data_IF_404666741527
#
_entry.id   IF_404666741527
#
_cell.length_a   1.000
_cell.length_b   1.000
_cell.length_c   1.000
_cell.angle_alpha   90.00
_cell.angle_beta   90.00
_cell.angle_gamma   90.00
#
_symmetry.space_group_name_H-M   'P 1'
#
loop_
_entity.id
_entity.type
_entity.pdbx_description
1 polymer ?
#
# COMPACT_ATOMS: atom_id res chain seq x y z
N UNK A 1 1.56 4.71 -82.71
CA UNK A 1 1.34 5.18 -82.08
C UNK A 1 1.39 5.53 -80.11
N UNK A 2 2.73 6.13 -79.90
CA UNK A 2 3.38 7.36 -80.12
C UNK A 2 2.71 8.25 -79.66
N UNK A 3 3.04 9.15 -78.97
CA UNK A 3 4.11 9.82 -78.11
C UNK A 3 3.74 9.71 -76.74
N UNK A 4 4.84 10.34 -75.79
CA UNK A 4 6.51 10.45 -76.01
C UNK A 4 6.89 11.90 -75.43
N UNK A 5 7.73 11.75 -74.18
CA UNK A 5 8.49 12.76 -74.13
C UNK A 5 8.89 13.67 -72.50
N UNK A 6 9.99 13.76 -71.98
CA UNK A 6 11.20 13.65 -70.85
C UNK A 6 11.83 14.97 -71.69
N UNK A 7 12.43 16.30 -70.54
CA UNK A 7 13.77 16.10 -70.66
C UNK A 7 14.04 17.11 -69.19
N UNK A 8 15.62 16.82 -69.18
CA UNK A 8 15.93 17.19 -67.71
C UNK A 8 16.81 18.59 -68.19
N UNK A 9 18.63 18.68 -67.98
CA UNK A 9 19.47 18.37 -67.66
C UNK A 9 19.94 17.64 -66.08
N UNK A 10 20.80 17.51 -65.47
CA UNK A 10 21.78 16.68 -65.70
C UNK A 10 23.61 17.44 -65.68
N UNK A 11 24.52 16.98 -65.60
CA UNK A 11 24.90 15.58 -65.21
C UNK A 11 25.86 15.49 -63.87
N UNK A 12 27.16 15.09 -63.43
CA UNK A 12 28.04 14.30 -64.15
C UNK A 12 28.63 13.38 -63.60
N UNK A 13 28.75 11.68 -63.36
CA UNK A 13 29.80 11.10 -64.20
C UNK A 13 30.86 10.67 -64.11
N UNK A 14 31.29 9.36 -63.54
CA UNK A 14 32.45 8.46 -64.12
C UNK A 14 32.14 7.83 -63.90
N UNK A 15 33.15 6.39 -65.10
CA UNK A 15 32.92 4.96 -65.22
C UNK A 15 34.09 4.56 -65.26
N UNK A 16 34.09 3.44 -64.68
CA UNK A 16 35.20 2.36 -65.32
C UNK A 16 35.24 0.96 -65.46
N UNK A 17 35.37 0.02 -66.48
CA UNK A 17 34.75 -0.63 -66.90
C UNK A 17 35.81 -1.90 -66.18
N UNK A 18 35.43 -3.49 -65.96
CA UNK A 18 35.26 -4.24 -67.92
C UNK A 18 34.23 -5.43 -66.92
N UNK A 19 33.72 -6.01 -68.36
CA UNK A 19 33.91 -7.69 -68.08
C UNK A 19 34.56 -8.68 -67.92
N UNK A 20 34.30 -9.83 -67.64
CA UNK A 20 34.40 -10.96 -68.47
C UNK A 20 33.09 -12.36 -67.64
N UNK A 21 32.39 -13.16 -68.84
CA UNK A 21 32.20 -14.15 -68.24
C UNK A 21 32.00 -15.32 -68.23
N UNK A 22 31.09 -16.32 -67.89
CA UNK A 22 30.96 -17.78 -68.11
C UNK A 22 31.29 -18.83 -67.37
N UNK A 23 30.78 -19.81 -66.50
CA UNK A 23 29.40 -20.73 -66.78
C UNK A 23 30.38 -21.88 -67.47
N UNK A 24 30.57 -23.04 -66.82
CA UNK A 24 29.50 -23.86 -66.18
C UNK A 24 29.93 -24.95 -65.80
N UNK A 25 29.27 -25.72 -64.15
CA UNK A 25 29.69 -26.70 -63.98
C UNK A 25 29.06 -27.03 -62.84
N UNK A 26 28.27 -28.39 -62.36
CA UNK A 26 27.89 -29.04 -60.92
C UNK A 26 28.11 -30.39 -60.70
N UNK A 27 27.78 -31.11 -60.10
CA UNK A 27 27.64 -31.02 -58.83
C UNK A 27 28.45 -31.69 -57.58
N UNK A 28 29.31 -31.22 -56.35
CA UNK A 28 29.61 -32.33 -55.70
C UNK A 28 29.87 -31.96 -54.38
N UNK A 29 29.88 -33.07 -53.23
CA UNK A 29 29.50 -32.77 -51.93
C UNK A 29 30.18 -32.34 -51.07
N UNK A 30 29.89 -32.30 -49.60
CA UNK A 30 30.38 -31.67 -48.33
C UNK A 30 31.51 -32.10 -47.63
N UNK A 31 32.47 -31.26 -47.18
CA UNK A 31 33.62 -31.62 -46.63
C UNK A 31 33.71 -31.20 -45.16
N UNK A 32 34.02 -31.82 -43.89
CA UNK A 32 33.73 -31.32 -42.36
C UNK A 32 34.94 -30.24 -41.99
N UNK A 33 34.24 -29.75 -41.40
CA UNK A 33 35.50 -28.39 -40.31
C UNK A 33 36.04 -29.35 -39.16
N UNK A 34 37.55 -28.41 -39.51
CA UNK A 34 38.74 -29.61 -38.29
C UNK A 34 37.81 -28.56 -36.86
N UNK A 35 38.60 -29.34 -35.46
CA UNK A 35 38.37 -28.76 -34.47
C UNK A 35 39.02 -27.67 -33.73
N UNK A 36 38.73 -26.60 -33.02
CA UNK A 36 39.37 -25.75 -32.14
C UNK A 36 39.55 -25.87 -30.89
N UNK A 37 40.66 -26.22 -30.00
CA UNK A 37 40.86 -26.58 -28.77
C UNK A 37 40.81 -25.23 -27.52
N UNK A 38 40.79 -25.91 -26.59
CA UNK A 38 40.15 -25.10 -25.40
C UNK A 38 41.47 -24.36 -24.78
N UNK A 39 41.09 -22.91 -24.74
CA UNK A 39 41.58 -21.63 -24.33
C UNK A 39 41.68 -21.19 -22.47
N UNK A 40 42.55 -21.56 -22.02
CA UNK A 40 42.49 -21.50 -20.39
C UNK A 40 42.77 -19.78 -19.97
N UNK A 41 41.87 -18.94 -19.18
CA UNK A 41 42.51 -18.04 -18.91
C UNK A 41 42.96 -18.22 -17.14
N UNK A 42 44.00 -17.27 -16.73
CA UNK A 42 44.77 -17.46 -15.59
C UNK A 42 44.34 -16.82 -14.57
N UNK A 43 44.50 -16.94 -13.30
CA UNK A 43 43.84 -16.57 -12.09
C UNK A 43 43.77 -14.92 -11.84
N UNK A 44 42.82 -14.50 -11.71
CA UNK A 44 42.72 -13.09 -10.56
C UNK A 44 41.95 -12.64 -9.59
N UNK A 45 42.31 -12.26 -8.51
CA UNK A 45 41.40 -12.30 -7.23
C UNK A 45 40.35 -12.94 -6.86
N UNK A 46 40.27 -13.35 -5.81
CA UNK A 46 39.36 -13.73 -5.05
C UNK A 46 38.63 -13.15 -4.25
N UNK A 47 37.44 -12.25 -4.42
CA UNK A 47 36.50 -11.53 -3.24
C UNK A 47 35.84 -12.72 -2.80
N UNK A 48 36.28 -12.81 -1.22
CA UNK A 48 34.90 -13.29 -0.70
C UNK A 48 33.86 -12.67 -0.31
N UNK A 49 32.43 -13.98 -1.13
CA UNK A 49 31.39 -13.17 -1.02
C UNK A 49 31.13 -13.18 0.32
N UNK A 50 30.35 -12.35 0.51
CA UNK A 50 29.45 -12.06 2.01
C UNK A 50 28.36 -12.87 2.13
N UNK A 51 28.11 -13.83 3.07
CA UNK A 51 27.19 -14.64 3.57
C UNK A 51 25.90 -13.61 3.86
N UNK A 52 24.76 -14.42 2.92
CA UNK A 52 23.64 -13.85 3.49
C UNK A 52 22.99 -13.60 5.49
N UNK A 53 22.68 -12.44 5.24
CA UNK A 53 22.20 -12.17 6.62
C UNK A 53 21.12 -12.78 7.22
N UNK A 54 20.63 -13.98 7.40
CA UNK A 54 19.85 -14.64 8.29
C UNK A 54 19.99 -16.33 7.95
N UNK A 55 21.28 -16.81 8.64
CA UNK A 55 21.20 -18.49 8.61
C UNK A 55 21.19 -18.70 9.62
N UNK A 56 20.31 -20.29 10.38
CA UNK A 56 20.17 -20.73 11.90
C UNK A 56 21.56 -21.57 11.89
N UNK A 57 22.20 -21.26 13.48
CA UNK A 57 23.03 -21.88 13.85
C UNK A 57 23.13 -23.71 13.76
N UNK A 58 24.09 -24.34 13.01
CA UNK A 58 24.70 -25.35 12.77
C UNK A 58 24.21 -26.31 14.19
N UNK A 59 22.97 -26.83 14.19
CA UNK A 59 22.84 -28.03 15.47
C UNK A 59 24.39 -29.18 15.04
N UNK A 60 24.47 -28.93 16.52
CA UNK A 60 25.86 -30.12 17.00
C UNK A 60 25.16 -31.19 16.67
N UNK A 61 26.18 -32.46 16.13
CA UNK A 61 26.29 -33.51 15.96
C UNK A 61 26.29 -34.73 17.09
N UNK A 62 25.00 -35.13 17.37
CA UNK A 62 24.94 -35.96 18.36
C UNK A 62 25.71 -37.41 18.27
N UNK A 63 26.20 -38.00 19.35
CA UNK A 63 27.29 -39.27 19.16
C UNK A 63 26.72 -40.16 18.90
N UNK A 64 26.79 -41.21 18.19
CA UNK A 64 26.18 -42.84 17.79
C UNK A 64 26.81 -43.47 18.88
N UNK A 65 26.03 -44.09 19.64
CA UNK A 65 26.30 -45.47 20.46
C UNK A 65 25.58 -46.31 20.13
N UNK A 66 26.08 -47.40 19.72
CA UNK A 66 25.53 -48.79 19.30
C UNK A 66 25.26 -49.68 20.45
N UNK A 67 24.57 -50.96 20.02
CA UNK A 67 24.10 -52.26 20.74
C UNK A 67 23.28 -52.05 21.33
N UNK A 68 22.52 -53.52 20.99
CA UNK A 68 21.11 -54.36 21.28
C UNK A 68 20.40 -54.75 20.25
N UNK A 69 20.34 -55.93 20.34
CA UNK A 69 19.70 -57.43 19.38
C UNK A 69 18.49 -57.44 19.78
N UNK A 70 17.25 -58.03 18.96
CA UNK A 70 16.91 -58.78 18.50
C UNK A 70 15.45 -59.47 19.40
N UNK A 71 14.75 -60.54 19.24
CA UNK A 71 13.62 -60.55 17.97
C UNK A 71 11.85 -60.82 18.40
N UNK A 72 11.28 -60.23 18.36
CA UNK A 72 10.06 -61.50 17.66
C UNK A 72 8.87 -60.78 16.59
N UNK A 73 8.16 -61.92 16.51
CA UNK A 73 7.40 -61.88 14.85
C UNK A 73 6.31 -61.23 14.82
N UNK A 74 5.40 -61.44 13.74
CA UNK A 74 4.36 -60.65 13.63
C UNK A 74 2.97 -61.29 14.22
N UNK A 75 1.40 -60.48 14.14
CA UNK A 75 0.23 -60.94 14.13
C UNK A 75 -0.35 -60.41 12.69
N UNK A 76 -0.64 -60.96 12.09
CA UNK A 76 -1.30 -60.72 10.80
C UNK A 76 -2.86 -60.71 11.45
N UNK A 77 -3.74 -59.83 11.40
CA UNK A 77 -5.26 -59.86 11.02
C UNK A 77 -6.05 -59.04 9.97
N UNK A 78 -7.00 -59.93 9.41
CA UNK A 78 -7.38 -59.62 8.53
C UNK A 78 -8.87 -58.32 8.42
N UNK A 79 -9.11 -57.43 7.29
CA UNK A 79 -10.41 -57.14 6.50
C UNK A 79 -11.03 -56.48 7.15
N UNK A 80 -11.77 -55.50 6.73
CA UNK A 80 -12.75 -54.39 6.79
C UNK A 80 -12.85 -53.71 5.84
N UNK A 81 -13.22 -54.39 4.45
CA UNK A 81 -14.35 -53.66 3.61
C UNK A 81 -15.69 -52.86 3.19
N UNK A 82 -16.19 -51.79 3.29
CA UNK A 82 -18.03 -51.65 3.01
C UNK A 82 -18.09 -50.64 1.87
N UNK A 83 -18.96 -51.81 1.06
CA UNK A 83 -19.70 -50.97 0.16
C UNK A 83 -20.86 -51.85 -0.16
N UNK A 84 -21.89 -50.61 -0.58
CA UNK A 84 -22.99 -51.42 -0.95
C UNK A 84 -24.01 -52.75 -1.61
N UNK A 85 -24.95 -53.22 -1.41
CA UNK A 85 -26.79 -52.65 -2.04
C UNK A 85 -27.39 -53.53 -1.63
N UNK A 86 -28.76 -53.10 -1.29
CA UNK A 86 -29.84 -53.74 -1.87
C UNK A 86 -30.55 -55.37 -1.78
N UNK A 87 -32.07 -55.23 -1.44
CA UNK A 87 -33.10 -55.98 -1.81
C UNK A 87 -34.06 -56.12 -0.59
N UNK A 88 -35.63 -56.32 -0.89
CA UNK A 88 -36.38 -55.58 -1.93
C UNK A 88 -37.88 -55.54 -1.48
N UNK A 89 -38.94 -55.13 -1.92
CA UNK A 89 -40.03 -55.00 -1.23
C UNK A 89 -41.28 -55.40 -1.29
N UNK A 90 -42.30 -55.66 -1.43
CA UNK A 90 -43.40 -54.91 -1.51
C UNK A 90 -44.54 -54.28 -0.58
N UNK A 91 -45.09 -52.99 -0.75
CA UNK A 91 -46.77 -53.20 -1.08
C UNK A 91 -47.15 -51.53 -1.12
N UNK A 92 -48.21 -51.08 -1.58
CA UNK A 92 -48.81 -49.66 -1.78
C UNK A 92 -50.64 -49.55 -1.37
N UNK A 93 -51.25 -48.63 -1.12
CA UNK A 93 -52.06 -48.18 -2.06
C UNK A 93 -52.22 -46.66 -1.66
N UNK A 94 -52.66 -46.21 -3.17
CA UNK A 94 -52.77 -44.49 -3.44
C UNK A 94 -53.93 -43.86 -3.01
N UNK A 95 -53.61 -42.68 -3.49
CA UNK A 95 -54.92 -41.53 -3.75
C UNK A 95 -54.95 -40.67 -2.95
N UNK A 96 -55.47 -39.23 -3.65
CA UNK A 96 -55.27 -38.91 -5.03
C UNK A 96 -55.75 -37.08 -5.04
N UNK A 97 -54.92 -36.44 -5.98
CA UNK A 97 -55.37 -35.52 -6.22
C UNK A 97 -56.49 -35.12 -7.43
N UNK A 98 -57.17 -34.16 -7.40
CA UNK A 98 -57.18 -33.28 -8.45
C UNK A 98 -57.57 -31.79 -7.57
N UNK A 99 -57.47 -30.53 -8.28
CA UNK A 99 -57.63 -30.03 -9.77
C UNK A 99 -56.69 -28.64 -9.31
N UNK A 100 -56.37 -28.14 -10.85
CA UNK A 100 -55.94 -27.06 -11.30
C UNK A 100 -57.17 -26.03 -10.91
N UNK A 101 -56.15 -24.40 -11.32
CA UNK A 101 -57.12 -23.32 -11.43
C UNK A 101 -57.15 -22.08 -10.35
N UNK A 102 -55.71 -21.14 -10.86
CA UNK A 102 -56.25 -19.53 -10.26
C UNK A 102 -56.90 -18.90 -9.15
N UNK A 103 -56.16 -18.38 -8.16
CA UNK A 103 -55.86 -16.64 -8.51
C UNK A 103 -54.75 -16.01 -8.29
N UNK A 104 -54.74 -14.73 -8.52
CA UNK A 104 -53.94 -14.04 -8.25
C UNK A 104 -54.22 -12.67 -7.17
N UNK A 105 -54.13 -12.81 -6.18
CA UNK A 105 -53.89 -12.15 -5.31
C UNK A 105 -53.01 -11.69 -3.97
N UNK A 106 -52.42 -10.31 -4.20
CA UNK A 106 -51.16 -10.25 -3.09
C UNK A 106 -51.84 -9.30 -1.66
N UNK A 107 -51.10 -10.11 -0.79
CA UNK A 107 -51.35 -9.52 0.12
C UNK A 107 -51.18 -8.33 0.88
N UNK A 108 -52.31 -7.39 1.53
CA UNK A 108 -52.09 -6.30 1.59
C UNK A 108 -51.83 -5.84 2.79
N UNK A 109 -50.72 -4.96 2.81
CA UNK A 109 -50.28 -3.74 4.49
C UNK A 109 -50.20 -4.34 5.78
N UNK A 110 -49.09 -4.33 6.25
CA UNK A 110 -48.79 -3.60 7.03
C UNK A 110 -46.94 -2.55 7.26
N UNK A 111 -47.85 -1.27 7.50
CA UNK A 111 -47.06 -0.36 7.47
C UNK A 111 -46.81 0.09 9.00
N UNK A 112 -45.50 1.04 8.86
CA UNK A 112 -45.23 1.37 10.27
C UNK A 112 -45.58 2.70 10.56
N UNK A 113 -46.36 2.81 11.70
CA UNK A 113 -47.44 4.21 11.90
C UNK A 113 -45.95 5.19 12.44
N UNK A 114 -46.13 6.29 12.01
CA UNK A 114 -46.06 7.81 12.66
C UNK A 114 -47.13 8.44 10.89
N UNK A 115 -47.19 10.16 11.46
CA UNK A 115 -47.17 10.93 12.22
C UNK A 115 -48.46 11.53 13.20
N UNK A 116 -48.04 12.61 14.59
CA UNK A 116 -48.70 13.60 14.59
C UNK A 116 -48.08 14.56 15.55
N UNK A 117 -48.08 15.95 14.58
CA UNK A 117 -47.81 16.86 15.60
C UNK A 117 -48.43 18.10 15.32
N UNK A 118 -49.19 18.91 15.90
CA UNK A 118 -49.70 20.09 15.73
C UNK A 118 -49.05 21.93 16.66
N UNK A 119 -48.49 22.22 15.44
CA UNK A 119 -48.21 23.57 15.52
C UNK A 119 -47.80 24.49 17.03
N UNK A 120 -46.90 25.70 17.27
CA UNK A 120 -47.23 27.05 17.45
C UNK A 120 -47.23 27.18 18.28
N UNK A 121 -46.85 28.55 18.77
CA UNK A 121 -46.18 29.80 17.99
C UNK A 121 -44.63 29.99 17.99
N UNK A 122 -44.79 31.33 17.32
CA UNK A 122 -43.28 31.42 16.70
C UNK A 122 -42.84 32.91 17.55
N UNK A 123 -41.27 33.01 18.21
CA UNK A 123 -40.83 34.49 17.96
C UNK A 123 -39.25 34.40 17.94
N UNK A 124 -38.71 35.62 17.14
CA UNK A 124 -38.17 36.09 17.12
C UNK A 124 -36.64 36.00 17.33
N UNK A 125 -35.89 36.68 16.75
CA UNK A 125 -34.33 37.00 16.62
C UNK A 125 -33.26 36.16 16.52
N UNK A 126 -31.93 36.25 16.13
CA UNK A 126 -31.00 35.40 16.01
C UNK A 126 -29.56 35.99 16.94
N UNK A 127 -29.16 35.06 17.88
CA UNK A 127 -27.93 35.35 18.90
C UNK A 127 -26.47 34.93 18.15
N UNK A 128 -25.80 36.03 18.18
CA UNK A 128 -24.41 36.28 17.99
C UNK A 128 -23.78 35.82 18.85
N UNK A 129 -21.89 35.02 18.31
CA UNK A 129 -20.86 34.55 19.64
C UNK A 129 -20.21 35.77 20.20
N UNK A 130 -20.76 35.22 21.47
CA UNK A 130 -19.71 36.75 22.45
C UNK A 130 -18.36 36.28 22.62
N UNK A 131 -17.80 37.78 22.30
CA UNK A 131 -15.94 38.20 21.93
C UNK A 131 -15.68 37.91 23.55
N UNK A 132 -14.53 37.40 23.88
CA UNK A 132 -13.56 37.49 25.26
C UNK A 132 -13.34 38.85 26.35
N UNK A 133 -13.39 38.38 27.81
CA UNK A 133 -13.09 39.72 28.14
C UNK A 133 -11.93 40.49 28.44
N UNK A 134 -12.21 41.28 28.78
CA UNK A 134 -10.95 42.86 29.40
C UNK A 134 -11.34 43.47 30.81
N UNK A 135 -10.73 43.50 31.56
CA UNK A 135 -11.35 44.49 32.74
C UNK A 135 -11.38 46.00 32.39
N UNK A 136 -11.96 46.42 32.91
CA UNK A 136 -11.68 48.32 32.71
C UNK A 136 -11.44 49.23 34.32
N UNK A 137 -10.66 50.10 33.63
CA UNK A 137 -10.81 51.28 34.85
C UNK A 137 -9.60 52.35 33.88
N UNK A 138 -10.54 53.91 33.35
CA UNK A 138 -11.20 54.56 33.86
C UNK A 138 -10.26 55.88 34.26
N UNK A 139 -10.45 56.63 33.05
CA UNK A 139 -9.67 57.90 32.51
C UNK A 139 -9.67 59.10 33.40
N UNK A 140 -8.64 60.29 33.30
CA UNK A 140 -8.81 61.61 33.37
C UNK A 140 -8.35 62.16 32.60
N UNK A 141 -8.65 63.30 31.73
CA UNK A 141 -8.05 64.09 30.45
C UNK A 141 -6.96 65.52 31.55
N UNK A 142 -5.85 65.96 30.77
CA UNK A 142 -5.30 66.71 30.56
C UNK A 142 -4.22 66.78 29.52
N UNK A 143 -3.91 67.43 28.61
CA UNK A 143 -2.70 68.25 28.01
C UNK A 143 -2.35 69.05 28.78
N UNK A 144 -0.41 69.30 28.34
CA UNK A 144 -0.08 70.15 27.54
C UNK A 144 0.90 69.92 26.41
N UNK A 145 0.74 70.82 25.59
CA UNK A 145 1.69 70.94 24.30
C UNK A 145 2.85 71.86 25.25
N UNK A 146 4.00 70.73 23.99
CA UNK A 146 5.37 71.78 23.99
C UNK A 146 6.07 72.90 24.69
N UNK A 147 7.05 72.74 25.32
CA UNK A 147 7.98 73.65 24.71
C UNK A 147 9.68 73.29 24.97
N UNK A 148 10.30 73.43 23.47
CA UNK A 148 11.68 72.67 23.48
C UNK A 148 12.61 73.49 24.20
N UNK A 149 13.63 72.87 25.00
CA UNK A 149 14.50 73.83 25.81
C UNK A 149 15.97 72.58 25.89
N UNK A 150 16.84 72.90 24.88
CA UNK A 150 18.50 72.13 24.85
C UNK A 150 19.07 72.54 25.91
N UNK A 151 19.22 71.97 27.15
CA UNK A 151 20.06 72.10 27.69
C UNK A 151 21.48 71.17 27.95
N UNK A 152 22.61 70.66 27.85
CA UNK A 152 23.65 69.81 27.69
C UNK A 152 23.86 70.17 29.26
N UNK A 153 23.31 68.91 30.33
CA UNK A 153 24.70 68.66 31.52
C UNK A 153 24.92 67.10 32.21
N UNK A 154 26.03 67.16 32.20
CA UNK A 154 26.41 65.12 32.69
C UNK A 154 25.85 65.50 34.21
N UNK A 155 25.65 63.98 34.28
CA UNK A 155 25.22 63.15 35.54
C UNK A 155 25.28 62.00 35.30
N UNK A 156 26.21 61.56 35.96
CA UNK A 156 27.16 60.02 35.74
C UNK A 156 26.35 59.41 36.12
N UNK A 157 25.68 57.95 35.61
CA UNK A 157 25.84 56.38 36.48
C UNK A 157 24.69 56.14 36.64
N UNK A 158 23.57 55.35 36.28
CA UNK A 158 22.40 54.71 37.01
C UNK A 158 21.30 53.84 35.57
N UNK A 159 22.00 53.62 34.31
CA UNK A 159 21.02 53.25 33.26
C UNK A 159 21.79 52.33 32.21
N UNK A 160 22.61 51.12 32.60
CA UNK A 160 23.34 50.49 31.90
C UNK A 160 22.61 48.95 31.99
N UNK A 161 21.97 48.29 32.97
CA UNK A 161 21.92 47.23 33.42
C UNK A 161 20.53 46.61 32.89
N UNK A 162 19.14 48.14 32.44
CA UNK A 162 17.79 47.44 32.09
C UNK A 162 18.24 47.22 30.60
N UNK A 163 18.75 48.40 29.92
CA UNK A 163 18.13 48.46 28.24
C UNK A 163 19.29 47.48 27.77
N UNK A 164 20.35 46.65 28.33
CA UNK A 164 21.10 46.01 28.14
C UNK A 164 20.31 44.46 28.18
N UNK A 165 19.58 44.10 29.49
CA UNK A 165 18.82 42.75 29.78
C UNK A 165 17.49 42.64 28.59
N UNK A 166 17.04 44.19 28.22
CA UNK A 166 15.80 43.78 27.69
C UNK A 166 16.42 43.96 25.94
N UNK A 167 17.63 44.44 25.51
CA UNK A 167 18.16 43.87 24.24
C UNK A 167 18.73 42.23 24.39
N UNK A 168 19.30 41.81 25.49
CA UNK A 168 19.99 40.35 25.27
C UNK A 168 18.17 39.75 25.66
N UNK A 169 17.26 39.94 26.34
CA UNK A 169 15.75 39.09 26.33
C UNK A 169 15.52 39.25 25.29
N UNK A 170 15.02 40.48 24.16
CA UNK A 170 15.11 40.43 22.70
C UNK A 170 15.43 39.57 21.44
N UNK A 171 16.98 39.88 21.79
CA UNK A 171 17.87 38.49 20.81
C UNK A 171 17.79 37.31 21.39
N UNK A 172 17.38 36.54 22.50
CA UNK A 172 17.36 35.21 22.68
C UNK A 172 15.94 34.89 22.28
N UNK A 173 14.92 36.00 22.63
CA UNK A 173 13.77 35.40 21.77
C UNK A 173 13.46 35.46 20.56
N UNK A 174 14.36 37.04 19.63
CA UNK A 174 14.53 35.89 18.65
C UNK A 174 15.60 35.10 18.14
N UNK A 175 16.33 34.56 18.53
CA UNK A 175 16.84 33.13 17.99
C UNK A 175 16.15 32.21 18.76
N UNK A 176 15.48 31.72 19.47
CA UNK A 176 14.47 31.03 20.01
C UNK A 176 13.40 31.04 18.74
N UNK A 177 12.90 32.43 18.34
CA UNK A 177 12.26 32.16 17.42
C UNK A 177 12.49 31.26 15.89
N UNK A 178 13.85 32.00 15.52
CA UNK A 178 14.63 31.30 14.24
C UNK A 178 15.44 30.05 14.62
N UNK A 179 15.27 29.26 14.91
CA UNK A 179 15.63 27.77 15.83
C UNK A 179 14.23 27.33 15.46
N UNK A 180 13.48 27.53 16.22
CA UNK A 180 11.94 27.42 15.70
C UNK A 180 11.65 26.92 14.81
N UNK A 181 11.81 28.01 13.57
CA UNK A 181 11.79 28.20 12.62
C UNK A 181 12.62 27.02 11.65
N UNK A 182 13.73 26.96 12.39
CA UNK A 182 14.91 26.03 11.35
C UNK A 182 14.33 24.81 11.56
N UNK A 183 13.88 24.46 13.19
CA UNK A 183 13.55 23.04 13.50
C UNK A 183 12.55 22.77 12.46
N UNK A 184 11.18 23.50 12.26
CA UNK A 184 9.93 22.88 11.43
C UNK A 184 10.51 22.66 9.95
N UNK A 185 11.75 23.81 9.64
CA UNK A 185 11.75 23.52 8.06
C UNK A 185 12.29 22.23 7.85
N UNK A 186 13.26 21.90 8.91
CA UNK A 186 14.20 20.52 8.57
C UNK A 186 13.04 19.17 9.33
N UNK A 187 11.83 19.08 9.74
CA UNK A 187 10.92 18.66 10.14
C UNK A 187 10.21 18.76 8.30
N UNK A 188 10.16 19.49 7.89
CA UNK A 188 9.41 19.46 6.82
C UNK A 188 10.03 18.76 5.76
N UNK A 189 11.12 18.54 5.20
CA UNK A 189 11.94 18.51 4.73
C UNK A 189 12.28 16.85 4.92
N UNK A 190 12.75 16.03 6.17
CA UNK A 190 12.42 14.68 6.55
C UNK A 190 10.86 14.09 6.12
N UNK A 191 9.73 14.78 6.39
CA UNK A 191 8.44 14.60 5.94
C UNK A 191 8.54 14.24 4.53
N UNK A 192 9.28 15.48 3.69
CA UNK A 192 9.36 14.97 2.08
C UNK A 192 9.87 13.97 1.68
N UNK A 193 11.26 13.61 2.48
CA UNK A 193 11.89 12.47 1.97
C UNK A 193 10.96 11.38 2.43
N UNK A 194 10.48 11.04 3.32
CA UNK A 194 9.21 9.98 3.60
C UNK A 194 8.31 9.66 2.61
N UNK A 195 8.23 10.54 2.33
CA UNK A 195 6.70 11.05 0.91
C UNK A 195 7.33 10.60 -0.23
N UNK A 196 8.59 11.24 -0.60
CA UNK A 196 9.39 10.63 -2.14
C UNK A 196 9.54 9.60 -2.18
N UNK A 197 10.08 8.90 -0.94
CA UNK A 197 10.57 7.56 -1.16
C UNK A 197 9.87 6.38 -1.31
N UNK A 198 8.34 6.79 -1.14
CA UNK A 198 7.08 5.66 -1.36
C UNK A 198 6.89 5.98 -2.19
N UNK A 199 6.43 6.85 -3.00
CA UNK A 199 6.33 7.51 -4.83
C UNK A 199 7.22 7.34 -5.24
N UNK A 200 8.67 7.00 -4.95
CA UNK A 200 9.26 7.09 -6.22
C UNK A 200 8.97 5.31 -6.32
N UNK A 201 8.43 4.30 -5.61
CA UNK A 201 7.87 3.05 -5.58
C UNK A 201 6.49 3.10 -6.36
N UNK A 202 5.56 4.04 -6.20
CA UNK A 202 4.49 3.94 -7.02
C UNK A 202 4.04 5.17 -6.95
N UNK A 203 4.30 5.93 -7.88
CA UNK A 203 4.13 7.40 -8.31
C UNK A 203 2.71 7.68 -8.60
N UNK A 204 1.80 6.39 -9.16
CA UNK A 204 0.28 6.59 -9.45
C UNK A 204 -0.40 7.17 -8.75
N UNK A 205 -0.03 6.89 -7.58
CA UNK A 205 -0.82 7.62 -6.11
C UNK A 205 -0.78 9.01 -5.50
N UNK A 206 -1.78 9.28 -4.41
CA UNK A 206 -1.30 10.67 -4.02
C UNK A 206 -0.84 9.47 -2.39
N UNK A 207 0.14 10.36 -2.17
CA UNK A 207 0.96 10.11 -1.09
C UNK A 207 1.04 11.74 0.28
N UNK A 208 0.75 10.70 1.78
CA UNK A 208 1.09 12.15 2.53
C UNK A 208 1.89 11.60 3.74
N UNK A 209 2.74 12.52 4.26
CA UNK A 209 2.86 12.10 5.67
C UNK A 209 3.16 13.39 6.58
N UNK A 210 2.97 13.26 7.59
CA UNK A 210 2.43 13.89 9.05
C UNK A 210 2.65 14.16 10.33
N UNK A 211 3.69 14.56 10.78
CA UNK A 211 4.07 14.35 12.37
C UNK A 211 2.37 14.83 13.33
N UNK A 212 2.05 14.12 14.05
CA UNK A 212 1.37 14.39 15.36
C UNK A 212 1.32 15.16 16.23
N UNK A 213 0.59 15.72 16.91
CA UNK A 213 0.84 16.80 18.15
C UNK A 213 1.20 16.15 19.51
N UNK A 214 1.49 14.85 18.98
CA UNK A 214 2.95 14.27 20.04
C UNK A 214 4.15 14.87 19.55
N UNK A 215 4.66 15.04 18.68
CA UNK A 215 6.10 15.34 18.12
C UNK A 215 6.65 14.07 17.53
N UNK A 216 6.43 13.30 17.85
CA UNK A 216 7.06 11.45 17.93
C UNK A 216 6.38 10.56 16.68
N UNK A 217 4.77 10.54 16.40
CA UNK A 217 4.12 9.82 15.57
C UNK A 217 4.24 10.04 14.23
N UNK A 218 5.17 10.00 13.04
CA UNK A 218 4.92 10.39 12.07
C UNK A 218 4.25 9.04 11.17
N UNK A 219 2.79 9.72 10.84
CA UNK A 219 1.81 8.79 9.88
C UNK A 219 2.19 8.84 9.00
N UNK A 220 1.88 8.14 7.79
CA UNK A 220 2.30 7.96 6.33
C UNK A 220 0.42 7.45 6.10
N UNK A 221 0.21 7.64 4.93
CA UNK A 221 -1.36 7.66 4.15
C UNK A 221 -1.26 7.55 2.98
N UNK A 222 -1.77 7.54 2.14
CA UNK A 222 -2.43 6.83 0.68
C UNK A 222 -4.07 7.07 0.62
N UNK A 223 -4.16 7.79 -0.22
CA UNK A 223 -6.17 7.77 -0.17
C UNK A 223 -6.71 6.34 -1.02
N UNK A 224 -5.51 5.70 -1.89
CA UNK A 224 -6.39 4.43 -2.26
C UNK A 224 -7.64 3.87 -2.05
N UNK A 225 -7.46 2.87 -0.97
CA UNK A 225 -8.16 2.90 -0.04
C UNK A 225 -8.16 3.10 1.50
N UNK A 226 -8.75 4.92 1.84
CA UNK A 226 -8.63 5.10 3.07
C UNK A 226 -7.16 5.23 3.78
N UNK A 227 -6.35 4.46 3.55
CA UNK A 227 -5.12 4.46 4.86
C UNK A 227 -4.61 3.13 4.11
N UNK A 228 -5.25 2.19 3.65
CA UNK A 228 -4.41 0.88 2.89
C UNK A 228 -2.79 1.40 1.94
N UNK A 229 -1.83 0.63 2.99
CA UNK A 229 -0.97 0.65 2.10
C UNK A 229 -0.82 -0.78 0.91
N UNK A 230 -0.41 -0.73 -0.32
CA UNK A 230 -0.15 -1.75 -0.93
C UNK A 230 1.07 -2.54 -0.59
N UNK A 231 0.55 -3.79 -0.99
CA UNK A 231 1.87 -4.80 -0.62
C UNK A 231 3.25 -4.69 -1.34
N UNK A 232 3.29 -4.09 -2.30
CA UNK A 232 4.44 -3.80 -3.16
C UNK A 232 5.55 -3.15 -2.61
N UNK A 233 4.50 -1.68 -2.26
CA UNK A 233 5.18 -0.40 -1.20
C UNK A 233 5.83 -0.68 0.06
N UNK A 234 6.96 -0.65 -0.17
CA UNK A 234 8.19 -0.69 1.27
C UNK A 234 8.00 0.34 1.87
N UNK A 235 7.97 0.06 3.18
CA UNK A 235 7.85 1.22 3.88
C UNK A 235 9.24 1.94 4.57
N UNK A 236 9.23 3.39 4.47
CA UNK A 236 10.40 4.27 5.73
C UNK A 236 10.37 3.58 7.08
N UNK A 237 12.04 3.81 7.64
CA UNK A 237 11.68 3.23 9.28
C UNK A 237 10.73 4.11 10.16
N UNK A 238 10.54 4.03 10.94
CA UNK A 238 9.83 4.81 12.61
C UNK A 238 8.64 5.49 11.50
N UNK A 239 8.07 5.02 10.51
CA UNK A 239 6.40 5.31 10.54
C UNK A 239 5.36 4.65 10.58
N UNK A 240 4.37 4.79 10.93
CA UNK A 240 2.97 4.65 11.61
C UNK A 240 2.12 5.12 10.58
N UNK A 241 0.62 3.66 10.43
CA UNK A 241 0.08 3.64 9.28
C UNK A 241 -1.76 3.94 10.16
N UNK A 242 -2.74 4.33 9.16
CA UNK A 242 -4.01 4.44 9.91
C UNK A 242 -4.17 3.03 10.58
N UNK A 243 -4.82 2.65 11.24
CA UNK A 243 -5.64 1.91 11.85
C UNK A 243 -6.71 1.48 10.81
N UNK A 244 -6.96 0.04 10.43
CA UNK A 244 -8.03 -0.31 9.44
C UNK A 244 -9.29 0.15 10.40
N UNK A 245 -10.16 0.98 9.55
CA UNK A 245 -11.71 1.21 9.88
C UNK A 245 -12.06 2.16 8.57
N UNK A 246 -13.68 1.85 8.64
CA UNK A 246 -14.26 2.44 7.72
C UNK A 246 -14.30 4.20 7.47
N UNK A 247 -13.92 4.64 6.46
CA UNK A 247 -13.85 6.09 6.55
C UNK A 247 -14.64 6.61 5.22
N UNK A 248 -14.56 7.96 5.28
CA UNK A 248 -15.34 8.39 3.51
C UNK A 248 -14.27 8.12 2.34
N UNK A 249 -14.80 7.80 1.35
CA UNK A 249 -14.44 7.38 0.08
C UNK A 249 -13.58 8.79 -0.52
N UNK A 250 -14.15 9.08 -0.25
CA UNK A 250 -13.34 11.06 -1.10
C UNK A 250 -12.94 11.98 -0.19
N UNK A 251 -12.32 10.84 1.05
CA UNK A 251 -11.34 11.46 1.55
C UNK A 251 -10.24 11.98 1.04
N UNK A 252 -9.33 12.95 0.55
CA UNK A 252 -7.92 13.12 0.07
C UNK A 252 -6.88 12.41 1.23
N UNK A 253 -5.62 12.39 0.65
CA UNK A 253 -4.64 12.09 1.66
C UNK A 253 -4.22 13.67 2.87
N UNK A 254 -4.58 14.67 2.82
CA UNK A 254 -4.77 15.46 3.68
C UNK A 254 -6.02 15.66 4.93
N UNK A 255 -6.49 15.03 4.33
CA UNK A 255 -8.52 14.45 4.90
C UNK A 255 -7.43 13.58 6.20
N UNK A 256 -7.16 12.45 5.34
CA UNK A 256 -6.62 11.30 6.49
C UNK A 256 -5.45 11.39 7.10
N UNK A 257 -5.04 12.56 7.13
CA UNK A 257 -3.72 12.78 8.36
C UNK A 257 -4.69 13.25 9.39
N UNK A 258 -5.57 14.34 8.94
CA UNK A 258 -6.63 14.46 10.37
C UNK A 258 -5.20 15.72 11.17
N UNK A 259 -5.13 15.71 12.16
CA UNK A 259 -4.83 16.16 13.20
C UNK A 259 -2.89 16.22 13.28
N UNK A 260 -2.90 17.45 12.45
CA UNK A 260 -0.61 17.03 12.56
C UNK A 260 0.10 18.74 12.55
N UNK A 261 1.20 18.35 13.12
CA UNK A 261 1.85 20.12 13.31
C UNK A 261 2.76 20.33 12.14
N UNK A 262 2.66 18.97 11.35
CA UNK A 262 3.92 19.16 10.29
C UNK A 262 3.36 18.72 9.13
N UNK A 263 3.01 18.82 7.69
CA UNK A 263 2.73 17.77 7.20
C UNK A 263 3.34 17.85 5.77
N UNK A 264 3.94 17.02 4.96
CA UNK A 264 4.46 16.85 3.53
C UNK A 264 3.13 15.97 2.30
N UNK A 265 3.25 16.20 1.40
CA UNK A 265 2.42 15.72 0.51
C UNK A 265 2.86 15.38 -0.84
N UNK A 266 2.17 14.69 -1.81
CA UNK A 266 2.15 14.38 -3.49
C UNK A 266 1.52 14.11 -3.97
N UNK A 267 1.03 14.80 -5.01
CA UNK A 267 -0.25 14.51 -6.17
C UNK A 267 0.27 13.78 -6.89
N UNK A 268 -0.87 12.35 -7.12
CA UNK A 268 -0.66 11.29 -7.88
C UNK A 268 0.17 12.12 -9.54
N UNK A 269 0.95 11.03 -9.79
CA UNK A 269 1.46 11.63 -11.76
C UNK A 269 2.66 12.70 -11.20
N UNK A 270 3.02 13.52 -10.41
CA UNK A 270 3.91 14.34 -10.20
C UNK A 270 5.27 14.01 -10.45
N UNK A 271 5.95 14.35 -10.80
CA UNK A 271 7.69 13.97 -10.70
C UNK A 271 7.94 14.30 -9.61
N UNK A 272 9.10 13.09 -9.02
CA UNK A 272 9.54 12.75 -7.87
C UNK A 272 11.36 12.72 -8.12
N UNK A 273 12.07 13.17 -7.89
CA UNK A 273 13.73 13.64 -7.76
C UNK A 273 14.07 12.25 -7.36
N UNK A 274 15.13 11.80 -8.07
CA UNK A 274 16.08 10.76 -7.36
C UNK A 274 16.46 10.77 -6.01
N UNK A 275 16.98 9.49 -5.78
CA UNK A 275 17.28 9.51 -4.27
C UNK A 275 18.62 10.31 -3.55
N UNK A 276 18.43 11.07 -3.10
CA UNK A 276 19.83 11.97 -2.26
C UNK A 276 20.62 11.19 -1.49
N UNK A 277 21.57 11.47 -0.97
CA UNK A 277 22.29 10.29 0.27
C UNK A 277 21.55 10.68 1.44
N UNK A 278 20.19 11.46 1.24
CA UNK A 278 19.95 11.29 3.37
C UNK A 278 18.56 10.52 2.59
N UNK A 279 18.27 9.76 1.71
CA UNK A 279 17.54 8.94 1.55
C UNK A 279 16.85 7.72 2.68
N UNK A 280 15.23 7.45 3.00
CA UNK A 280 14.76 7.40 4.29
C UNK A 280 15.28 5.63 3.97
N UNK A 281 15.94 4.80 5.10
CA UNK A 281 15.93 3.52 4.78
C UNK A 281 14.38 2.68 4.92
N UNK A 282 13.94 1.83 3.77
CA UNK A 282 12.96 1.20 3.68
C UNK A 282 12.96 -0.12 4.39
N UNK A 283 12.71 0.28 6.07
CA UNK A 283 13.18 -1.01 6.96
C UNK A 283 11.64 -0.80 7.89
N UNK A 284 10.63 -0.08 7.71
CA UNK A 284 9.48 0.38 8.46
C UNK A 284 8.20 -0.80 7.95
N UNK A 285 8.39 -1.60 7.50
CA UNK A 285 7.28 -2.40 6.68
C UNK A 285 6.64 -3.64 7.98
N UNK A 286 7.80 -4.31 8.40
CA UNK A 286 7.07 -5.07 9.77
C UNK A 286 6.53 -4.45 11.07
N UNK A 287 7.07 -3.09 11.57
CA UNK A 287 6.97 -2.56 12.52
C UNK A 287 5.37 -2.11 12.50
N UNK A 288 5.43 -1.10 11.03
CA UNK A 288 4.10 -0.53 10.62
C UNK A 288 3.07 -1.23 10.56
N UNK A 289 3.15 -2.28 9.82
CA UNK A 289 1.77 -3.21 9.43
C UNK A 289 1.54 -4.14 10.38
N UNK A 290 2.15 -4.63 11.20
CA UNK A 290 2.07 -5.67 12.57
C UNK A 290 1.30 -4.80 13.78
N UNK A 291 0.95 -3.28 13.28
CA UNK A 291 0.19 -2.47 14.66
C UNK A 291 -1.17 -2.69 14.07
N UNK A 292 -1.29 -3.32 12.98
CA UNK A 292 -3.04 -3.64 13.04
C UNK A 292 -3.44 -4.46 13.88
N UNK A 293 -4.60 -4.32 14.10
CA UNK A 293 -5.40 -5.44 14.84
C UNK A 293 -5.65 -6.88 14.42
N UNK A 294 -5.52 -8.13 15.17
CA UNK A 294 -5.36 -9.60 14.97
C UNK A 294 -6.74 -9.77 14.72
N UNK A 295 -6.99 -10.22 13.45
CA UNK A 295 -8.66 -10.91 12.93
C UNK A 295 -8.65 -12.00 13.71
N UNK A 296 -9.52 -12.17 14.32
CA UNK A 296 -10.27 -13.46 15.20
C UNK A 296 -10.28 -14.53 14.01
N UNK A 297 -9.88 -15.85 14.28
CA UNK A 297 -10.28 -16.98 13.65
C UNK A 297 -9.41 -16.90 11.82
N UNK A 298 -8.49 -15.84 11.56
CA UNK A 298 -7.58 -15.68 10.97
C UNK A 298 -8.39 -16.86 9.34
N UNK A 299 -7.49 -18.18 9.99
CA UNK A 299 -7.51 -19.21 8.88
C UNK A 299 -9.64 -19.26 8.37
N UNK A 300 -10.10 -19.74 8.84
CA UNK A 300 -11.45 -20.20 8.79
C UNK A 300 -12.25 -18.64 8.10
N UNK A 301 -11.83 -17.29 8.54
CA UNK A 301 -12.39 -16.03 8.41
C UNK A 301 -11.93 -15.83 6.54
N UNK A 302 -10.40 -15.76 6.59
CA UNK A 302 -9.82 -15.62 4.98
C UNK A 302 -10.55 -16.51 4.32
N UNK A 303 -11.15 -17.69 4.63
CA UNK A 303 -11.05 -18.46 3.75
C UNK A 303 -12.80 -18.31 3.33
N UNK A 304 -13.69 -18.11 4.44
CA UNK A 304 -14.98 -18.01 4.24
C UNK A 304 -15.06 -16.55 2.96
N UNK A 305 -13.85 -15.37 3.39
CA UNK A 305 -14.00 -14.05 2.73
C UNK A 305 -13.86 -14.13 1.06
N UNK A 306 -12.65 -15.17 1.06
CA UNK A 306 -12.65 -16.03 -0.38
C UNK A 306 -13.54 -16.44 -0.91
N UNK A 307 -14.35 -17.29 -0.11
CA UNK A 307 -15.30 -18.56 -0.84
C UNK A 307 -17.05 -17.14 -1.07
N UNK A 308 -17.07 -16.18 -0.49
CA UNK A 308 -18.02 -15.57 -1.06
C UNK A 308 -17.99 -14.31 -1.75
N UNK A 309 -16.66 -14.45 -2.13
CA UNK A 309 -15.94 -13.03 -2.99
C UNK A 309 -16.59 -13.73 -4.73
N UNK A 310 -17.29 -13.35 -5.27
CA UNK A 310 -17.72 -13.10 -6.51
C UNK A 310 -17.19 -12.31 -7.22
N UNK A 311 -16.29 -13.14 -8.45
CA UNK A 311 -15.22 -12.12 -9.27
C UNK A 311 -13.67 -12.09 -8.79
N UNK A 312 -13.16 -12.88 -7.51
CA UNK A 312 -12.19 -13.13 -7.70
C UNK A 312 -11.39 -14.76 -8.67
N UNK A 313 -10.36 -14.73 -8.95
CA UNK A 313 -9.49 -15.49 -9.77
C UNK A 313 -9.56 -16.56 -9.57
N UNK A 314 -10.15 -17.53 -10.37
CA UNK A 314 -10.38 -19.59 -9.76
C UNK A 314 -9.24 -19.61 -8.98
N UNK A 315 -7.76 -19.42 -9.02
CA UNK A 315 -6.48 -19.80 -8.33
C UNK A 315 -6.49 -19.05 -6.81
N UNK A 316 -7.40 -18.16 -6.45
CA UNK A 316 -7.53 -17.42 -4.66
C UNK A 316 -8.49 -18.87 -4.11
N UNK A 317 -9.25 -18.96 -4.87
CA UNK A 317 -10.54 -20.41 -3.83
C UNK A 317 -9.60 -21.18 -3.96
N UNK A 318 -9.03 -21.76 -4.86
CA UNK A 318 -8.02 -23.40 -5.31
C UNK A 318 -6.94 -23.30 -3.96
N UNK A 319 -6.18 -22.15 -3.86
CA UNK A 319 -4.65 -22.46 -2.67
C UNK A 319 -4.92 -21.32 -1.27
N UNK A 320 -6.40 -20.60 -1.16
CA UNK A 320 -6.52 -19.74 0.59
C UNK A 320 -6.86 -21.17 1.31
N UNK A 321 -7.48 -22.48 1.09
CA UNK A 321 -7.38 -23.38 2.28
C UNK A 321 -5.73 -24.10 2.65
N UNK A 322 -5.26 -24.18 1.32
CA UNK A 322 -4.14 -24.81 1.46
C UNK A 322 -3.42 -24.08 2.31
N UNK A 323 -2.87 -22.80 1.73
CA UNK A 323 -2.47 -22.01 2.41
C UNK A 323 -2.57 -21.43 3.78
N UNK A 324 -3.85 -21.48 4.22
CA UNK A 324 -4.28 -21.45 5.63
C UNK A 324 -3.68 -22.77 6.64
N UNK A 325 -3.94 -24.15 6.10
CA UNK A 325 -3.70 -25.24 6.78
C UNK A 325 -2.48 -25.27 6.86
N UNK A 326 -1.14 -24.33 5.93
CA UNK A 326 0.07 -24.62 5.85
C UNK A 326 0.20 -26.18 5.33
N UNK A 327 -0.48 -26.89 4.60
CA UNK A 327 -0.33 -27.79 3.28
C UNK A 327 0.64 -27.98 2.32
N UNK A 328 1.21 -26.68 2.12
CA UNK A 328 1.69 -26.52 0.69
C UNK A 328 0.67 -26.06 -0.46
N UNK A 329 1.87 -25.37 -1.36
CA UNK A 329 1.12 -24.87 -3.11
C UNK A 329 2.01 -24.90 -3.62
N UNK A 330 1.73 -25.56 -4.94
CA UNK A 330 2.70 -26.03 -6.39
C UNK A 330 3.05 -24.30 -6.32
N UNK A 331 4.62 -24.37 -6.72
CA UNK A 331 4.75 -23.35 -7.55
C UNK A 331 4.32 -22.85 -8.94
N UNK A 332 3.57 -23.22 -9.26
CA UNK A 332 2.80 -22.74 -10.45
C UNK A 332 1.80 -22.08 -10.16
N UNK A 333 1.04 -22.54 -8.91
CA UNK A 333 -0.09 -22.00 -8.60
C UNK A 333 0.12 -20.53 -7.85
N UNK A 334 1.68 -20.50 -7.31
CA UNK A 334 1.96 -19.56 -6.54
C UNK A 334 2.22 -18.70 -7.62
N UNK A 335 2.96 -19.04 -8.86
CA UNK A 335 3.11 -18.07 -9.96
C UNK A 335 2.00 -17.59 -10.72
N UNK A 336 0.90 -18.07 -10.71
CA UNK A 336 -0.91 -17.61 -11.21
C UNK A 336 -1.11 -16.82 -10.07
N UNK A 337 -0.93 -16.71 -8.90
CA UNK A 337 -1.34 -16.15 -7.42
C UNK A 337 -1.00 -15.21 -8.13
N UNK A 338 0.55 -14.56 -8.34
CA UNK A 338 1.46 -13.45 -8.41
C UNK A 338 0.95 -12.60 -9.55
N UNK A 339 0.88 -13.64 -10.84
CA UNK A 339 0.56 -13.21 -12.07
C UNK A 339 -1.41 -12.21 -12.28
N UNK A 340 -2.41 -12.84 -11.35
CA UNK A 340 -3.74 -12.45 -11.16
C UNK A 340 -3.33 -10.95 -10.47
N UNK A 341 -2.52 -10.95 -9.65
CA UNK A 341 -2.12 -10.11 -8.64
C UNK A 341 -1.84 -8.80 -9.03
N UNK A 342 -0.81 -9.08 -9.89
CA UNK A 342 -0.79 -7.84 -10.94
C UNK A 342 -1.11 -7.51 -11.59
N UNK A 343 -2.05 -8.28 -12.30
CA UNK A 343 -3.38 -7.80 -13.45
C UNK A 343 -4.12 -7.07 -12.56
N UNK A 344 -4.58 -7.26 -11.41
CA UNK A 344 -5.22 -6.16 -10.43
C UNK A 344 -4.61 -5.10 -10.62
N UNK A 345 -3.80 -5.34 -9.41
CA UNK A 345 -2.73 -4.29 -9.43
C UNK A 345 -2.11 -3.19 -10.25
N UNK A 346 -2.40 -3.84 -11.68
CA UNK A 346 -2.01 -2.61 -12.65
C UNK A 346 -3.54 -1.91 -13.07
N UNK A 347 -4.92 -2.94 -13.13
CA UNK A 347 -5.61 -2.22 -13.17
C UNK A 347 -6.43 -1.17 -12.34
N UNK A 348 -6.47 -1.60 -11.60
CA UNK A 348 -6.35 -0.76 -9.77
C UNK A 348 -5.88 0.92 -10.27
N UNK A 349 -4.16 0.55 -10.12
CA UNK A 349 -3.53 1.59 -10.26
C UNK A 349 -3.51 2.70 -11.74
N UNK A 350 -4.00 2.00 -12.62
CA UNK A 350 -4.71 2.19 -13.95
C UNK A 350 -5.86 3.57 -13.93
N UNK A 351 -7.10 2.95 -13.12
CA UNK A 351 -8.37 3.44 -12.73
C UNK A 351 -8.70 4.70 -11.94
N UNK A 352 -7.32 4.84 -10.81
CA UNK A 352 -6.90 5.82 -9.88
C UNK A 352 -7.12 6.95 -10.58
N UNK A 353 -7.72 7.91 -10.01
CA UNK A 353 -8.60 7.94 -8.57
C UNK A 353 -9.74 7.44 -8.64
N UNK A 354 -10.70 6.89 -9.64
CA UNK A 354 -11.91 6.50 -10.46
C UNK A 354 -12.12 4.96 -9.79
N UNK A 355 -10.89 3.97 -9.66
CA UNK A 355 -10.84 2.57 -9.47
C UNK A 355 -11.98 2.32 -8.62
N UNK A 356 -12.38 0.88 -9.09
CA UNK A 356 -13.39 0.27 -8.01
C UNK A 356 -12.73 -0.28 -6.63
N UNK A 357 -13.52 0.05 -5.34
CA UNK A 357 -13.09 -0.75 -4.60
C UNK A 357 -13.17 -2.21 -4.16
N UNK A 358 -14.09 -2.76 -4.86
CA UNK A 358 -14.18 -4.08 -4.84
C UNK A 358 -12.95 -4.73 -5.42
N UNK A 359 -12.64 -3.96 -6.40
CA UNK A 359 -11.14 -4.77 -7.26
C UNK A 359 -9.73 -4.38 -6.71
N UNK A 360 -10.04 -3.40 -5.73
CA UNK A 360 -9.16 -2.85 -4.04
C UNK A 360 -9.29 -4.40 -3.04
N UNK A 361 -10.54 -4.68 -2.86
CA UNK A 361 -10.89 -5.66 -1.74
C UNK A 361 -10.16 -6.90 -2.21
N UNK A 362 -10.25 -7.38 -3.81
CA UNK A 362 -9.93 -8.01 -3.73
C UNK A 362 -8.44 -8.88 -4.07
N UNK A 363 -8.02 -7.68 -4.07
CA UNK A 363 -5.88 -7.39 -4.29
C UNK A 363 -5.90 -7.34 -2.76
N UNK A 364 -6.59 -6.83 -1.59
CA UNK A 364 -6.34 -6.89 -0.37
C UNK A 364 -6.34 -8.44 0.00
N UNK A 365 -7.12 -9.61 -0.27
CA UNK A 365 -7.30 -11.05 -0.20
C UNK A 365 -6.21 -11.77 -1.03
N UNK A 366 -5.69 -11.42 -2.02
CA UNK A 366 -4.77 -12.06 -2.82
C UNK A 366 -3.42 -11.73 -2.35
N UNK A 367 -3.29 -10.64 -1.36
CA UNK A 367 -2.35 -10.08 -0.62
C UNK A 367 -2.34 -10.80 0.40
N UNK A 368 -3.09 -11.53 1.30
CA UNK A 368 -3.17 -11.94 2.57
C UNK A 368 -3.20 -13.52 1.95
N UNK A 369 -3.23 -13.74 0.87
CA UNK A 369 -2.77 -15.33 0.93
C UNK A 369 -1.65 -15.44 0.54
N UNK A 370 -0.95 -14.33 -0.51
CA UNK A 370 0.65 -14.76 -0.50
C UNK A 370 1.45 -14.62 0.57
N UNK A 371 0.60 -13.65 1.77
CA UNK A 371 1.40 -13.23 3.30
C UNK A 371 1.33 -14.60 3.61
N UNK A 372 0.10 -15.28 3.52
CA UNK A 372 0.55 -16.98 4.58
C UNK A 372 1.02 -17.39 3.62
N UNK A 373 0.96 -17.77 2.60
CA UNK A 373 1.83 -19.35 1.56
C UNK A 373 3.47 -18.78 1.92
N UNK A 374 3.88 -17.03 1.98
CA UNK A 374 5.19 -16.52 2.29
C UNK A 374 5.63 -16.73 4.00
N UNK A 375 4.98 -17.41 4.79
CA UNK A 375 4.78 -17.34 6.00
C UNK A 375 4.58 -15.99 6.98
N UNK A 376 4.35 -14.89 6.28
CA UNK A 376 4.14 -13.55 6.95
C UNK A 376 2.54 -13.23 7.59
N UNK A 377 2.58 -13.93 8.71
CA UNK A 377 0.87 -14.09 9.28
C UNK A 377 0.73 -12.63 9.78
N UNK A 378 1.42 -12.14 10.24
CA UNK A 378 0.86 -10.42 10.63
C UNK A 378 0.54 -9.39 9.03
N UNK A 379 1.30 -9.92 7.69
CA UNK A 379 0.68 -9.19 7.10
C UNK A 379 -0.26 -9.87 6.57
N UNK A 380 -0.79 -10.97 6.07
CA UNK A 380 -2.20 -11.64 6.49
C UNK A 380 -3.11 -11.04 7.21
N UNK A 381 -2.74 -10.64 8.58
CA UNK A 381 -3.90 -10.29 9.43
C UNK A 381 -4.35 -8.84 9.18
N UNK A 382 -2.97 -8.23 8.84
CA UNK A 382 -3.17 -6.54 8.41
C UNK A 382 -3.81 -6.44 6.58
N UNK A 383 -3.67 -7.18 5.89
CA UNK A 383 -4.54 -7.43 4.70
C UNK A 383 -6.04 -7.82 4.66
N UNK A 384 -6.48 -8.95 5.37
CA UNK A 384 -7.74 -8.72 5.83
C UNK A 384 -8.32 -8.00 7.18
N UNK A 385 -7.73 -7.15 8.25
CA UNK A 385 -8.19 -6.21 8.44
C UNK A 385 -8.65 -5.22 7.73
N UNK A 386 -7.88 -4.98 6.93
CA UNK A 386 -8.39 -3.81 5.68
C UNK A 386 -9.58 -3.93 5.15
N UNK A 387 -9.35 -5.59 4.08
CA UNK A 387 -10.66 -5.77 3.41
C UNK A 387 -11.52 -5.88 4.56
N UNK A 388 -11.63 -6.45 5.44
CA UNK A 388 -13.10 -6.01 6.78
C UNK A 388 -14.01 -4.97 7.22
N UNK A 389 -12.51 -3.48 7.00
CA UNK A 389 -13.05 -2.39 7.39
C UNK A 389 -13.41 -1.56 5.84
N UNK A 390 -13.10 -2.09 5.05
CA UNK A 390 -13.91 -1.26 3.34
C UNK A 390 -15.06 -2.14 3.32
N UNK A 391 -14.98 -3.41 3.47
CA UNK A 391 -16.66 -4.48 2.89
C UNK A 391 -17.90 -4.07 4.38
N UNK A 392 -17.15 -3.66 5.69
CA UNK A 392 -18.20 -3.77 6.34
C UNK A 392 -19.43 -2.54 6.26
N UNK A 393 -18.83 -1.46 5.46
CA UNK A 393 -19.59 -0.23 4.78
C UNK A 393 -20.21 -0.24 3.52
N UNK A 394 -20.21 -0.86 2.73
CA UNK A 394 -20.98 -1.86 1.71
C UNK A 394 -22.17 -2.41 1.99
N UNK A 395 -22.27 -3.03 3.11
CA UNK A 395 -23.58 -3.15 3.75
C UNK A 395 -24.28 -2.42 4.93
N UNK A 396 -24.38 -0.82 4.69
CA UNK A 396 -24.91 -0.38 5.54
C UNK A 396 -24.68 1.36 4.84
#
# INVERSE_FOLDING_TARGET
MATGQATGPGGQAFSANTLQAMETGAPQTPAGTPPVAPTVPSAGAFIAATPPVDAPPAAAPAPSAAGGAAPVAPAVMTGGSWSSAATGGPSVPSGSLPAYGSDLRPPVVAAPSVPSAPTGPVSGAPVAPSPASSPSAGGTLVSPVERSAASAAAGQAGAGSSTLANASAVSAAAGATAGAASSRAAEQQRLQRLVDAVARQEPRLSWAAGLRDDGTTTLLVTDLASGWIPPHVRLPAHVTLLEPTARRHDANVVDLLGAVTVAAAHHANTYVAEPDSDEPTLSGDRPARSAAPQVDELGPTLVDAVRRRDGLPRIAQAVAAPAVRKTGVLESEIRMLRECTAEIQHAVLTAYPHHDLAAVGDWMLLAAIQALIDGHEYLAHYHLAWFQAINHRAGS
#
